data_IF_999923281299
#
_entry.id   IF_999923281299
#
_cell.length_a   1.000
_cell.length_b   1.000
_cell.length_c   1.000
_cell.angle_alpha   90.00
_cell.angle_beta   90.00
_cell.angle_gamma   90.00
#
_symmetry.space_group_name_H-M   'P 1'
#
loop_
_entity.id
_entity.type
_entity.pdbx_description
1 polymer ?
#
# COMPACT_ATOMS: atom_id res chain seq x y z
N UNK A 1 16.35 -13.58 3.10
CA UNK A 1 15.97 -13.38 4.48
C UNK A 1 14.52 -13.35 4.19
N UNK A 2 13.91 -13.96 5.49
CA UNK A 2 12.33 -14.22 4.88
C UNK A 2 11.70 -12.97 4.71
N UNK A 3 10.84 -12.52 3.66
CA UNK A 3 9.91 -11.57 3.41
C UNK A 3 8.71 -11.60 4.37
N UNK A 4 8.39 -10.06 4.66
CA UNK A 4 7.30 -10.26 5.13
C UNK A 4 6.09 -9.68 4.35
N UNK A 5 4.29 -9.79 4.76
CA UNK A 5 3.47 -9.02 3.88
C UNK A 5 2.76 -8.26 5.15
N UNK A 6 2.19 -7.31 4.36
CA UNK A 6 1.92 -6.27 5.28
C UNK A 6 0.59 -5.48 4.92
N UNK A 7 -0.70 -5.71 6.23
CA UNK A 7 -1.82 -5.05 5.56
C UNK A 7 -1.88 -3.48 6.28
N UNK A 8 -1.91 -2.73 5.16
CA UNK A 8 -2.40 -1.13 6.04
C UNK A 8 -3.98 -1.08 6.33
N UNK A 9 -4.15 -1.02 7.47
CA UNK A 9 -6.08 -0.57 7.92
C UNK A 9 -5.91 -0.53 8.94
N UNK A 10 -6.56 0.25 8.81
CA UNK A 10 -7.47 1.02 10.88
C UNK A 10 -8.58 0.45 10.74
N UNK A 11 -9.48 -0.34 10.30
CA UNK A 11 -10.57 -0.89 10.20
C UNK A 11 -11.20 -2.36 10.41
N UNK A 12 -10.26 -3.22 9.25
CA UNK A 12 -10.42 -4.49 8.83
C UNK A 12 -8.96 -5.25 9.57
N UNK A 13 -9.49 -6.54 9.96
CA UNK A 13 -8.35 -7.33 10.41
C UNK A 13 -7.73 -7.94 9.18
N UNK A 14 -5.94 -8.18 9.08
CA UNK A 14 -5.27 -8.62 8.48
C UNK A 14 -5.48 -9.77 7.69
N UNK A 15 -5.31 -10.37 6.76
CA UNK A 15 -5.15 -11.82 6.39
C UNK A 15 -4.32 -12.75 7.35
N UNK A 16 -4.76 -13.95 7.66
CA UNK A 16 -3.51 -14.59 8.20
C UNK A 16 -2.24 -14.68 7.50
N UNK A 17 -0.79 -14.29 8.99
CA UNK A 17 0.40 -13.97 7.78
C UNK A 17 0.45 -12.56 7.39
N UNK A 18 -0.31 -11.84 7.75
CA UNK A 18 -0.08 -10.56 7.56
C UNK A 18 0.28 -9.79 8.72
N UNK A 19 1.63 -8.68 8.97
CA UNK A 19 1.53 -7.71 9.59
C UNK A 19 0.68 -6.69 9.76
N UNK A 20 -0.25 -5.94 10.84
CA UNK A 20 -0.84 -4.79 10.55
C UNK A 20 0.05 -3.95 10.83
N UNK A 21 -0.65 -2.81 10.30
CA UNK A 21 -0.33 -0.90 10.06
C UNK A 21 -1.39 -0.54 9.93
N UNK A 22 -1.61 0.25 11.20
CA UNK A 22 -2.89 0.56 11.29
C UNK A 22 -2.84 2.43 10.88
N UNK A 23 -1.26 3.17 10.91
CA UNK A 23 -0.93 4.10 10.53
C UNK A 23 0.43 4.00 9.46
N UNK A 24 0.25 5.05 8.33
CA UNK A 24 0.95 5.18 7.34
C UNK A 24 2.21 5.33 8.13
N UNK A 25 2.73 5.77 9.60
CA UNK A 25 4.02 5.52 10.32
C UNK A 25 4.14 4.43 10.41
N UNK A 26 3.71 3.48 11.16
CA UNK A 26 3.47 2.13 11.21
C UNK A 26 3.89 1.03 9.61
N UNK A 27 3.47 1.68 8.70
CA UNK A 27 3.85 0.95 7.53
C UNK A 27 4.89 1.59 6.48
N UNK A 28 5.55 2.85 7.04
CA UNK A 28 6.98 3.69 6.74
C UNK A 28 7.89 2.73 7.73
N UNK A 29 7.20 2.54 8.90
CA UNK A 29 8.67 1.80 9.93
C UNK A 29 8.49 0.33 9.12
N UNK A 30 7.68 -0.27 8.50
CA UNK A 30 7.95 -2.13 8.33
C UNK A 30 8.60 -1.48 6.77
N UNK A 31 8.21 -0.82 6.05
CA UNK A 31 8.63 -0.12 4.79
C UNK A 31 10.52 0.46 4.69
N UNK A 32 11.00 0.48 6.21
CA UNK A 32 12.22 0.76 6.30
C UNK A 32 13.16 -0.21 6.91
N UNK A 33 12.66 -0.88 7.43
CA UNK A 33 13.08 -2.23 8.28
C UNK A 33 12.80 -3.44 7.45
N UNK A 34 12.20 -3.54 6.71
CA UNK A 34 12.02 -4.95 6.34
C UNK A 34 11.53 -5.11 5.02
N UNK A 35 11.92 -6.01 4.01
CA UNK A 35 11.90 -6.68 2.89
C UNK A 35 10.40 -7.71 3.22
N UNK A 36 9.81 -6.49 1.93
CA UNK A 36 8.19 -6.73 2.09
C UNK A 36 7.84 -7.72 0.62
N UNK A 37 7.74 -8.68 0.70
CA UNK A 37 6.71 -9.29 -0.56
C UNK A 37 5.58 -8.68 -1.01
N UNK A 38 4.48 -8.76 0.07
CA UNK A 38 3.37 -8.19 -0.45
C UNK A 38 2.95 -7.01 0.50
N UNK A 39 2.36 -5.76 0.09
CA UNK A 39 2.10 -4.56 0.72
C UNK A 39 0.48 -4.67 -0.18
N UNK A 40 -0.36 -4.76 0.93
CA UNK A 40 -1.67 -3.99 0.80
C UNK A 40 -2.33 -2.44 1.38
N UNK A 41 -3.04 -1.81 0.72
CA UNK A 41 -3.00 -0.68 1.36
C UNK A 41 -4.72 -0.13 1.58
N UNK A 42 -4.95 0.30 2.59
CA UNK A 42 -6.20 1.14 2.35
C UNK A 42 -5.77 2.31 2.39
N UNK A 43 -7.07 2.78 1.18
CA UNK A 43 -6.88 4.94 0.94
C UNK A 43 -7.43 5.36 2.73
N UNK A 44 -8.21 5.36 3.31
CA UNK A 44 -9.07 5.48 4.19
C UNK A 44 -8.73 4.99 6.00
N UNK A 45 -8.08 6.17 6.14
CA UNK A 45 -7.49 5.60 7.61
C UNK A 45 -8.01 6.73 8.44
N UNK A 46 -7.91 6.71 9.73
CA UNK A 46 -8.86 7.68 11.13
C UNK A 46 -8.40 8.89 10.68
N UNK A 47 -7.15 8.88 10.28
CA UNK A 47 -6.24 10.21 9.81
C UNK A 47 -6.94 11.11 8.40
N UNK A 48 -7.62 11.55 7.67
CA UNK A 48 -8.04 12.00 6.88
C UNK A 48 -6.72 12.51 5.89
N UNK A 49 -5.98 13.04 6.86
CA UNK A 49 -4.60 14.13 5.98
C UNK A 49 -3.67 12.92 6.14
N UNK A 50 -3.36 12.41 7.15
CA UNK A 50 -2.37 11.18 6.99
C UNK A 50 -3.18 9.72 6.31
N UNK A 51 -3.58 9.35 5.26
CA UNK A 51 -4.01 8.59 4.73
C UNK A 51 -3.01 7.65 3.23
N UNK A 52 -3.50 6.85 3.07
CA UNK A 52 -2.67 5.57 1.87
C UNK A 52 -2.17 6.89 1.14
N UNK A 53 -3.02 7.77 0.26
CA UNK A 53 -2.72 8.74 -0.77
C UNK A 53 -0.93 9.52 -0.42
N UNK A 54 -1.18 10.02 1.10
CA UNK A 54 -0.04 10.63 1.34
C UNK A 54 0.80 9.45 1.58
N UNK A 55 0.94 8.46 1.80
CA UNK A 55 1.95 7.06 2.16
C UNK A 55 2.53 6.49 0.65
N UNK A 56 1.24 6.30 -0.54
CA UNK A 56 1.80 6.46 -2.24
C UNK A 56 2.53 7.60 -2.58
N UNK A 57 2.38 8.81 -2.18
CA UNK A 57 3.48 10.04 -2.65
C UNK A 57 4.72 9.48 -2.02
N UNK A 58 4.96 9.21 -0.53
CA UNK A 58 6.46 8.99 0.01
C UNK A 58 6.76 7.98 -0.34
N UNK A 59 6.38 6.90 -0.26
CA UNK A 59 7.03 5.72 -0.98
C UNK A 59 7.57 6.01 -2.56
N UNK A 60 6.93 6.77 -3.44
CA UNK A 60 7.35 7.32 -4.65
C UNK A 60 8.75 8.17 -4.62
N UNK A 61 8.68 9.24 -3.75
CA UNK A 61 9.67 10.00 -3.17
C UNK A 61 11.47 9.55 -2.75
N UNK A 62 10.72 8.31 -1.54
CA UNK A 62 11.24 7.72 -0.79
C UNK A 62 12.42 6.27 -1.68
N UNK A 63 11.46 6.20 -2.69
CA UNK A 63 11.27 4.19 -3.45
C UNK A 63 11.45 3.91 -2.62
N UNK A 64 10.63 3.51 -1.55
CA UNK A 64 9.76 2.34 -1.04
C UNK A 64 9.44 1.37 -1.25
N UNK A 65 9.15 0.12 -1.57
CA UNK A 65 8.42 -0.18 -2.53
C UNK A 65 8.70 -1.60 -1.78
N UNK A 66 7.15 -2.95 -1.93
CA UNK A 66 7.19 -3.96 -1.62
C UNK A 66 7.05 -4.57 -3.34
N UNK A 67 7.54 -6.27 -3.26
CA UNK A 67 7.72 -6.88 -4.91
C UNK A 67 6.13 -6.53 -5.29
N UNK A 68 5.02 -6.63 -4.56
CA UNK A 68 3.56 -6.66 -5.01
C UNK A 68 2.99 -5.75 -3.64
N UNK A 69 2.09 -4.83 -4.59
CA UNK A 69 1.18 -3.74 -4.06
C UNK A 69 -0.19 -4.11 -4.48
N UNK A 70 -0.71 -4.04 -3.17
CA UNK A 70 -2.55 -4.41 -3.73
C UNK A 70 -3.12 -3.09 -3.12
N UNK A 71 -4.13 -2.10 -4.16
CA UNK A 71 -5.07 -1.17 -3.14
C UNK A 71 -6.16 -1.85 -3.00
N UNK A 72 -6.83 -2.20 -1.63
CA UNK A 72 -7.54 -2.68 -1.19
C UNK A 72 -8.57 -2.08 -0.70
N UNK A 73 -8.50 -0.78 -1.04
CA UNK A 73 -9.21 0.31 -0.65
C UNK A 73 -11.14 0.26 -1.06
N UNK A 74 -11.92 0.40 0.01
CA UNK A 74 -13.35 0.83 -0.33
C UNK A 74 -13.66 2.06 -1.32
N UNK A 75 -12.81 2.75 -0.79
CA UNK A 75 -13.04 4.16 -1.56
C UNK A 75 -12.19 4.08 -3.07
N UNK A 76 -13.62 3.87 -3.99
CA UNK A 76 -13.33 3.97 -5.43
C UNK A 76 -12.45 5.05 -5.74
N UNK A 77 -12.68 6.29 -5.47
CA UNK A 77 -11.81 7.31 -5.61
C UNK A 77 -10.63 7.32 -5.54
N UNK A 78 -10.32 7.28 -4.20
CA UNK A 78 -9.16 7.28 -3.27
C UNK A 78 -8.27 6.20 -3.93
N UNK A 79 -8.82 4.74 -4.13
CA UNK A 79 -8.11 3.49 -4.26
C UNK A 79 -7.54 4.03 -5.98
N UNK A 80 -8.49 4.42 -6.72
CA UNK A 80 -7.94 4.87 -8.25
C UNK A 80 -7.07 5.63 -8.43
N UNK A 81 -6.92 7.45 -7.19
CA UNK A 81 -5.53 7.72 -6.97
C UNK A 81 -4.53 7.32 -6.93
N UNK A 82 -4.70 5.90 -5.78
CA UNK A 82 -3.32 5.57 -5.60
C UNK A 82 -2.71 4.88 -6.63
N UNK A 83 -3.71 4.31 -7.37
CA UNK A 83 -3.15 3.13 -8.50
C UNK A 83 -2.68 3.84 -9.55
N UNK A 84 -3.42 5.29 -10.12
CA UNK A 84 -3.24 6.05 -10.81
C UNK A 84 -1.68 6.56 -10.27
N UNK A 85 -1.52 7.05 -9.70
CA UNK A 85 -0.04 7.85 -8.95
C UNK A 85 1.07 6.66 -8.79
N UNK A 86 0.96 5.45 -8.39
CA UNK A 86 1.94 4.31 -9.43
C UNK A 86 2.15 4.10 -10.22
N UNK A 87 1.37 4.19 -11.40
CA UNK A 87 0.83 4.22 -12.80
C UNK A 87 1.47 5.30 -13.52
N UNK A 88 1.34 6.26 -13.01
CA UNK A 88 2.29 7.63 -13.43
C UNK A 88 3.92 7.56 -13.44
N UNK A 89 3.94 7.17 -11.99
CA UNK A 89 5.65 6.89 -11.26
C UNK A 89 6.20 5.65 -12.32
N UNK A 90 5.64 4.86 -12.56
CA UNK A 90 5.78 3.89 -13.47
C UNK A 90 6.23 4.33 -15.03
N UNK A 91 5.39 4.86 -15.49
CA UNK A 91 5.36 5.50 -16.63
C UNK A 91 6.98 6.50 -16.86
N UNK A 92 6.78 7.35 -15.85
CA UNK A 92 7.68 8.44 -15.57
C UNK A 92 9.30 7.90 -15.34
N UNK A 93 9.59 6.73 -15.38
CA UNK A 93 10.47 5.82 -14.91
C UNK A 93 11.16 6.20 -13.66
N UNK A 94 9.76 6.86 -12.37
CA UNK A 94 9.68 7.34 -11.48
C UNK A 94 10.03 5.98 -10.28
N UNK A 95 9.52 4.76 -10.87
CA UNK A 95 9.21 3.37 -10.19
C UNK A 95 9.27 2.56 -10.57
N UNK A 96 10.49 1.46 -10.35
CA UNK A 96 10.28 0.36 -11.33
C UNK A 96 9.03 -0.38 -12.11
N UNK A 97 9.21 -0.81 -12.94
CA UNK A 97 8.07 -1.13 -14.00
C UNK A 97 7.83 -3.01 -13.62
N UNK A 98 9.27 -3.49 -13.01
CA UNK A 98 8.45 -4.63 -12.34
C UNK A 98 8.06 -4.93 -11.06
N UNK A 99 7.51 -3.85 -10.63
CA UNK A 99 6.76 -4.03 -9.48
C UNK A 99 5.44 -4.04 -9.71
N UNK A 100 4.51 -5.21 -9.07
CA UNK A 100 3.07 -5.48 -9.48
C UNK A 100 2.04 -4.60 -8.57
N UNK A 101 1.91 -3.53 -9.63
CA UNK A 101 0.52 -2.94 -8.55
C UNK A 101 -1.09 -3.64 -9.15
N UNK A 102 -2.22 -4.03 -8.29
CA UNK A 102 -3.35 -3.93 -8.78
C UNK A 102 -4.42 -3.34 -7.67
N UNK A 103 -5.23 -2.70 -8.65
CA UNK A 103 -6.68 -2.10 -7.80
C UNK A 103 -7.60 -3.28 -7.57
N UNK A 104 -7.99 -3.95 -6.42
CA UNK A 104 -8.27 -4.48 -6.34
C UNK A 104 -9.34 -4.82 -4.48
N UNK A 105 -10.51 -4.09 -4.68
CA UNK A 105 -11.02 -4.07 -3.65
C UNK A 105 -11.22 -5.11 -3.23
N UNK A 106 -11.04 -5.64 -1.68
CA UNK A 106 -10.94 -6.68 -1.16
C UNK A 106 -12.65 -7.30 -1.44
N UNK A 107 -12.71 -8.80 -2.14
CA UNK A 107 -14.00 -9.46 -1.90
C UNK A 107 -15.06 -9.22 -0.35
N UNK A 108 -15.88 -8.71 -0.72
CA UNK A 108 -17.23 -7.81 0.38
C UNK A 108 -17.38 -9.31 1.39
N UNK A 109 -17.22 -10.86 1.03
CA UNK A 109 -17.07 -11.82 1.80
C UNK A 109 -16.84 -13.28 1.07
N UNK A 110 -16.43 -14.16 1.68
CA UNK A 110 -16.09 -15.62 1.39
C UNK A 110 -17.86 -15.93 2.06
#
# INVERSE_FOLDING_TARGET
MEKISVFMDDYRRPPEGYILAETIDECLYLLHNYDIDHLSLDHDLTNHVRNGLMLVKIMITKQLYAERITIHSANHTGGKAMFNSFKQAQKDSLMPNTINIYLRPLPLHY
#
